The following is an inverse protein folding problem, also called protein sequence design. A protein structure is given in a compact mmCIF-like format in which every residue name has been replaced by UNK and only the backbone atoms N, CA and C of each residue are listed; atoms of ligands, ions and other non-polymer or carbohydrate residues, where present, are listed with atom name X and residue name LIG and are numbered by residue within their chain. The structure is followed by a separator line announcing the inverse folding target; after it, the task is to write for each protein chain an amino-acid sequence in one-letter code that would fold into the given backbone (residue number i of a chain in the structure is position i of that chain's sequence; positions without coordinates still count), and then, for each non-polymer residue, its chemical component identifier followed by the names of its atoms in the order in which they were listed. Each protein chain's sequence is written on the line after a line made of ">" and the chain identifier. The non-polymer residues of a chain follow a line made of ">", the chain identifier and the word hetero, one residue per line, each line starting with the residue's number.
data_IF_029607594643
#
_entry.id   IF_029607594643
#
_cell.length_a   1.000
_cell.length_b   1.000
_cell.length_c   1.000
_cell.angle_alpha   90.00
_cell.angle_beta   90.00
_cell.angle_gamma   90.00
#
_symmetry.space_group_name_H-M   'P 1'
#
loop_
_entity.id
_entity.type
_entity.pdbx_description
1 polymer ?
#
# COMPACT_ATOMS: atom_id res chain seq x y z
N UNK A 1 2.58 -3.61 -4.86
CA UNK A 1 1.89 -4.98 -3.97
C UNK A 1 0.82 -4.30 -3.27
N UNK A 2 1.60 -3.70 -1.68
CA UNK A 2 0.63 -3.97 -0.48
C UNK A 2 0.21 -2.32 -0.95
N UNK A 3 0.69 -1.03 -1.16
CA UNK A 3 -0.10 0.38 -1.17
C UNK A 3 -1.23 0.39 -2.10
N UNK A 4 -1.39 -0.46 -2.77
CA UNK A 4 -2.70 -0.95 -3.62
C UNK A 4 -3.81 -0.93 -2.90
N UNK A 5 -3.87 -1.33 -1.62
CA UNK A 5 -4.58 -0.86 -0.56
C UNK A 5 -4.65 0.58 -0.45
N UNK A 6 -3.99 1.32 -0.20
CA UNK A 6 -4.17 2.94 -0.54
C UNK A 6 -5.21 3.68 -1.15
N UNK A 7 -4.71 2.96 -2.78
CA UNK A 7 -5.23 3.66 -3.56
C UNK A 7 -6.99 2.87 -3.96
N UNK A 8 -7.23 2.25 -2.69
CA UNK A 8 -8.74 1.43 -3.25
C UNK A 8 -9.93 2.39 -2.04
N UNK A 9 -10.78 2.86 -2.91
CA UNK A 9 -11.80 3.69 -2.27
C UNK A 9 -11.38 5.16 -1.79
N UNK A 10 -10.18 5.72 -1.45
CA UNK A 10 -9.79 6.68 -0.81
C UNK A 10 -10.39 7.78 -1.72
N UNK A 11 -10.71 9.16 -0.83
CA UNK A 11 -11.29 10.11 -1.29
C UNK A 11 -10.10 11.01 -1.55
N UNK A 12 -9.59 11.36 -3.12
CA UNK A 12 -8.44 12.74 -3.22
C UNK A 12 -8.78 13.87 -2.25
N UNK A 13 -7.73 14.43 -2.02
CA UNK A 13 -7.90 15.58 -0.99
C UNK A 13 -7.44 16.60 -2.40
N UNK A 14 -6.95 16.47 -3.30
CA UNK A 14 -7.30 17.65 -4.69
C UNK A 14 -8.18 17.58 -5.58
N UNK A 15 -8.44 18.81 -6.09
CA UNK A 15 -9.27 18.51 -7.39
C UNK A 15 -8.66 18.02 -8.54
N UNK A 16 -7.77 18.62 -8.51
CA UNK A 16 -6.28 18.19 -9.93
C UNK A 16 -5.32 17.44 -9.56
N UNK A 17 -4.36 16.34 -9.71
CA UNK A 17 -3.52 15.23 -9.60
C UNK A 17 -3.40 14.43 -9.77
N UNK A 18 -2.41 14.06 -10.23
CA UNK A 18 -2.06 12.44 -10.95
C UNK A 18 -2.77 11.40 -10.15
N UNK A 19 -2.58 11.30 -8.81
CA UNK A 19 -3.57 10.31 -8.06
C UNK A 19 -4.89 10.36 -8.34
N UNK A 20 -5.34 11.15 -9.14
CA UNK A 20 -6.80 11.33 -9.65
C UNK A 20 -7.21 9.94 -10.93
N UNK A 21 -5.64 9.82 -11.42
CA UNK A 21 -6.19 8.83 -12.05
C UNK A 21 -6.03 7.34 -11.43
N UNK A 22 -5.88 6.98 -10.38
CA UNK A 22 -5.44 6.05 -9.29
C UNK A 22 -6.62 5.76 -8.57
N UNK A 23 -6.83 7.30 -7.51
CA UNK A 23 -7.49 7.02 -6.24
C UNK A 23 -9.08 7.06 -6.53
N UNK A 24 -10.15 5.95 -6.07
CA UNK A 24 -10.99 5.76 -6.44
C UNK A 24 -11.82 5.53 -7.66
N UNK A 25 -10.72 5.49 -8.56
CA UNK A 25 -10.54 4.49 -9.69
C UNK A 25 -10.13 2.90 -9.87
N UNK A 26 -9.63 2.45 -8.84
CA UNK A 26 -8.90 0.76 -8.77
C UNK A 26 -10.43 -0.05 -8.25
N UNK A 27 -10.46 -0.75 -8.96
CA UNK A 27 -11.84 -2.25 -8.90
C UNK A 27 -10.87 -2.60 -7.24
N UNK A 28 -11.91 -3.41 -6.54
CA UNK A 28 -11.16 -4.72 -5.71
C UNK A 28 -10.84 -5.38 -6.04
N UNK A 29 -10.89 -6.09 -7.75
CA UNK A 29 -10.72 -7.05 -8.08
C UNK A 29 -9.25 -6.98 -8.19
N UNK A 30 -8.47 -5.80 -9.26
CA UNK A 30 -7.29 -5.00 -9.12
C UNK A 30 -6.78 -5.23 -7.86
N UNK A 31 -7.31 -4.83 -6.83
CA UNK A 31 -6.59 -4.73 -5.56
C UNK A 31 -5.73 -6.10 -4.90
N UNK A 32 -7.54 -7.34 -5.12
CA UNK A 32 -6.68 -8.41 -4.52
C UNK A 32 -6.12 -9.23 -5.46
N UNK A 33 -5.55 -9.32 -6.89
CA UNK A 33 -5.28 -9.50 -7.78
C UNK A 33 -3.61 -9.43 -6.88
N UNK A 34 -3.60 -7.96 -7.43
CA UNK A 34 -2.08 -7.16 -7.27
C UNK A 34 -1.74 -7.85 -5.36
N UNK A 35 -2.55 -7.62 -4.66
CA UNK A 35 -1.65 -8.07 -3.19
C UNK A 35 -1.96 -9.89 -3.58
N UNK A 36 -2.26 -10.67 -3.94
CA UNK A 36 -1.99 -11.79 -4.22
C UNK A 36 -0.66 -12.54 -4.78
N UNK A 37 -0.52 -11.94 -6.30
CA UNK A 37 0.77 -11.40 -6.92
C UNK A 37 1.64 -11.52 -5.52
N UNK A 38 1.89 -10.11 -5.20
CA UNK A 38 2.91 -9.56 -4.43
C UNK A 38 3.20 -10.46 -3.37
N UNK A 39 2.44 -11.51 -2.74
CA UNK A 39 1.98 -12.16 -1.12
C UNK A 39 2.98 -13.42 -1.92
N UNK A 40 2.59 -13.72 -2.95
CA UNK A 40 2.70 -15.81 -3.66
C UNK A 40 4.54 -15.13 -4.14
N UNK A 41 4.94 -14.20 -4.75
CA UNK A 41 6.55 -13.75 -4.75
C UNK A 41 7.04 -13.84 -3.78
N UNK A 42 6.88 -12.97 -2.73
CA UNK A 42 7.62 -13.04 -1.67
C UNK A 42 7.73 -14.03 -0.81
N UNK A 43 5.95 -14.91 -0.83
CA UNK A 43 6.58 -16.33 -0.05
C UNK A 43 7.50 -17.22 -1.17
N UNK A 44 7.19 -16.91 -2.16
CA UNK A 44 8.29 -18.07 -3.37
C UNK A 44 9.64 -17.67 -3.20
N UNK A 45 10.23 -16.65 -3.09
CA UNK A 45 11.44 -16.16 -3.35
C UNK A 45 11.99 -16.13 -1.95
N UNK A 46 11.19 -15.40 -0.98
CA UNK A 46 11.71 -15.39 0.70
C UNK A 46 11.25 -16.60 1.89
N UNK A 47 10.40 -17.47 0.97
CA UNK A 47 10.13 -18.54 2.17
C UNK A 47 8.45 -17.69 3.32
N UNK A 48 8.73 -18.57 4.13
CA UNK A 48 7.86 -18.15 5.45
C UNK A 48 8.18 -16.53 6.04
N UNK A 49 9.67 -16.74 5.63
CA UNK A 49 10.14 -15.17 6.22
C UNK A 49 9.37 -14.01 5.42
N UNK A 50 9.51 -14.46 4.31
CA UNK A 50 8.82 -12.98 2.76
C UNK A 50 7.10 -13.30 3.11
N UNK A 51 6.67 -14.51 3.44
CA UNK A 51 5.05 -14.10 4.05
C UNK A 51 4.60 -13.21 5.46
N UNK A 52 6.13 -13.68 6.54
CA UNK A 52 5.90 -12.95 7.86
C UNK A 52 6.24 -11.76 7.05
N UNK A 53 6.96 -11.15 6.44
CA UNK A 53 7.41 -9.62 5.92
C UNK A 53 6.45 -9.31 5.37
N UNK A 54 5.92 -9.92 4.78
CA UNK A 54 4.62 -8.76 3.66
C UNK A 54 3.48 -9.03 4.58
N UNK A 55 3.58 -9.43 5.21
CA UNK A 55 1.71 -9.20 6.36
C UNK A 55 2.14 -8.16 7.77
N UNK A 56 3.28 -8.24 8.31
CA UNK A 56 3.73 -7.63 9.35
C UNK A 56 3.53 -5.68 8.18
N UNK A 57 4.24 -5.42 6.62
CA UNK A 57 3.95 -4.79 6.14
C UNK A 57 3.08 -4.23 5.75
N UNK A 58 1.89 -4.93 5.41
CA UNK A 58 0.35 -4.99 4.63
C UNK A 58 -0.54 -4.38 6.17
N UNK A 59 0.10 -4.59 7.49
CA UNK A 59 -0.64 -4.33 8.58
C UNK A 59 -0.24 -2.12 8.76
N UNK A 60 1.50 -2.75 8.41
CA UNK A 60 1.76 -1.19 8.80
C UNK A 60 1.88 0.32 8.17
N UNK A 61 2.18 -0.29 6.76
CA UNK A 61 1.18 0.44 5.53
C UNK A 61 -0.46 0.83 5.67
N UNK A 62 -0.81 -0.39 5.89
CA UNK A 62 -2.47 0.12 6.55
C UNK A 62 -2.46 1.38 7.60
N UNK A 63 -2.41 1.12 8.70
CA UNK A 63 -2.61 1.96 9.46
C UNK A 63 -1.34 3.19 9.44
N UNK A 64 -0.23 3.10 8.86
CA UNK A 64 0.38 4.32 8.51
C UNK A 64 -0.94 5.61 7.01
N UNK A 65 -1.50 4.73 6.07
CA UNK A 65 -2.55 5.22 5.62
C UNK A 65 -3.56 5.94 6.15
N UNK A 66 -4.12 5.08 6.97
CA UNK A 66 -5.24 5.33 7.61
C UNK A 66 -4.70 6.94 8.99
N UNK A 67 -3.20 6.58 9.42
CA UNK A 67 -3.12 7.80 10.05
C UNK A 67 -2.88 9.13 9.28
N UNK A 68 -2.12 8.91 8.42
CA UNK A 68 -2.14 9.94 7.14
C UNK A 68 -3.17 10.58 6.68
N UNK A 69 -4.45 10.01 6.59
CA UNK A 69 -5.66 9.88 6.01
C UNK A 69 -6.46 11.09 6.88
N UNK A 70 -6.07 10.59 8.61
CA UNK A 70 -7.19 11.57 9.28
C UNK A 70 -6.36 13.04 9.43
N UNK A 71 -4.99 12.98 9.59
CA UNK A 71 -3.95 14.03 9.69
C UNK A 71 -3.74 14.85 8.50
N UNK A 72 -4.41 14.82 7.27
CA UNK A 72 -4.16 15.58 6.02
C UNK A 72 -6.10 15.89 5.22
N UNK A 73 -7.05 15.10 5.85
CA UNK A 73 -7.92 14.89 5.83
C UNK A 73 -8.58 14.17 4.08
N UNK A 74 -7.46 13.76 3.81
CA UNK A 74 -7.52 12.72 2.56
C UNK A 74 -5.95 12.13 2.16
N UNK A 75 -6.04 11.16 0.88
CA UNK A 75 -5.38 11.15 0.21
C UNK A 75 -4.72 12.05 -0.97
N UNK A 76 -3.06 11.89 -0.91
CA UNK A 76 -1.98 12.79 -2.23
C UNK A 76 -1.46 11.71 -2.75
N UNK A 77 -1.14 12.22 -4.10
CA UNK A 77 0.15 11.08 -4.54
C UNK A 77 1.04 11.74 -4.13
N UNK A 78 1.48 12.28 -3.10
CA UNK A 78 2.74 12.73 -1.92
C UNK A 78 2.36 11.12 -0.48
N UNK A 79 1.28 11.29 -0.45
CA UNK A 79 1.31 10.40 0.63
C UNK A 79 1.10 8.72 0.18
N UNK A 80 0.71 8.73 -1.57
CA UNK A 80 0.94 7.49 -1.61
C UNK A 80 2.22 7.30 -2.14
N UNK A 81 3.09 8.25 -2.23
CA UNK A 81 4.62 8.01 -2.63
C UNK A 81 5.47 7.60 -1.12
N UNK A 82 5.22 8.25 -0.31
CA UNK A 82 5.63 8.21 0.91
C UNK A 82 4.90 6.61 1.25
N UNK A 83 4.23 6.14 1.39
CA UNK A 83 3.47 5.10 2.28
C UNK A 83 4.34 3.52 0.90
N UNK A 84 4.31 3.74 -0.38
CA UNK A 84 5.28 2.87 -1.10
C UNK A 84 6.92 2.98 -0.37
N UNK A 85 7.31 3.97 -0.20
CA UNK A 85 8.27 3.93 0.07
C UNK A 85 9.00 3.83 1.66
N UNK A 86 7.67 4.09 2.31
CA UNK A 86 7.86 3.02 4.15
C UNK A 86 7.57 2.18 3.55
N UNK A 87 6.55 1.41 2.64
CA UNK A 87 6.48 0.19 2.42
C UNK A 87 7.67 -0.87 2.60
N UNK A 88 8.48 -0.57 1.17
CA UNK A 88 9.62 -1.22 0.94
C UNK A 88 10.68 -1.12 1.92
N UNK A 89 11.33 -0.06 2.72
CA UNK A 89 11.82 0.23 3.99
C UNK A 89 11.54 -0.70 5.11
N UNK A 90 10.18 -0.74 5.58
CA UNK A 90 9.12 -1.67 6.47
C UNK A 90 9.21 -3.18 6.09
N UNK A 91 9.22 -3.40 5.08
CA UNK A 91 9.07 -4.76 4.53
C UNK A 91 10.94 -5.89 4.67
N UNK A 92 12.10 -4.72 4.04
CA UNK A 92 13.37 -4.79 4.30
C UNK A 92 13.20 -5.23 5.83
N UNK A 93 13.46 -4.48 6.61
CA UNK A 93 13.18 -4.42 8.27
C UNK A 93 12.69 -5.82 8.47
N UNK A 94 11.46 -6.08 8.15
CA UNK A 94 10.96 -7.11 8.34
C UNK A 94 11.43 -8.31 8.21
N UNK A 95 12.30 -8.42 7.10
CA UNK A 95 13.06 -9.68 6.73
C UNK A 95 14.34 -9.90 7.75
N UNK A 96 14.88 -8.75 8.30
CA UNK A 96 15.87 -8.87 9.16
C UNK A 96 15.87 -9.97 10.15
#
# INVERSE_FOLDING_TARGET
>A
GMAVLLMYRQRYAREEGLGNLFIGKITLRQMLITMGIALALATLLLGVNGLRAALITLVLVWALGQALKRTLGGQTGDTLGAAIELGEVIFLLALL
#
